data_IF_418243775977
#
_entry.id   IF_418243775977
#
_cell.length_a   1.000
_cell.length_b   1.000
_cell.length_c   1.000
_cell.angle_alpha   90.00
_cell.angle_beta   90.00
_cell.angle_gamma   90.00
#
_symmetry.space_group_name_H-M   'P 1'
#
loop_
_entity.id
_entity.type
_entity.pdbx_description
1 polymer ?
#
# COMPACT_ATOMS: atom_id res chain seq x y z
N UNK A 1 -14.02 -2.51 1.89
CA UNK A 1 -12.41 -1.83 1.48
C UNK A 1 -13.41 -0.65 0.24
N UNK A 2 -14.58 -1.53 -0.46
CA UNK A 2 -15.11 0.01 -1.35
C UNK A 2 -15.41 1.14 -0.58
N UNK A 3 -16.31 0.73 0.24
CA UNK A 3 -16.34 2.19 1.19
C UNK A 3 -15.45 3.45 1.43
N UNK A 4 -14.21 2.76 2.09
CA UNK A 4 -13.33 4.21 2.31
C UNK A 4 -12.50 4.31 1.12
N UNK A 5 -12.46 3.74 0.14
CA UNK A 5 -11.62 3.75 -1.23
C UNK A 5 -12.55 4.51 -2.00
N UNK A 6 -13.87 5.26 -1.79
CA UNK A 6 -14.53 5.88 -2.40
C UNK A 6 -14.84 6.81 -1.96
N UNK A 7 -14.41 7.00 -0.46
CA UNK A 7 -14.53 8.18 0.54
C UNK A 7 -13.30 8.55 -0.15
N UNK A 8 -11.99 8.37 0.11
CA UNK A 8 -10.71 9.19 0.15
C UNK A 8 -10.93 9.55 -1.37
N UNK A 9 -11.43 9.17 -2.65
CA UNK A 9 -10.91 9.07 -3.72
C UNK A 9 -12.33 10.72 -3.82
N UNK A 10 -13.13 10.75 -3.47
CA UNK A 10 -14.49 11.44 -2.97
C UNK A 10 -13.74 12.90 -2.29
N UNK A 11 -12.72 12.37 -1.37
CA UNK A 11 -12.01 13.76 -0.85
C UNK A 11 -11.29 14.40 -1.21
N UNK A 12 -10.18 13.42 -1.87
CA UNK A 12 -9.15 13.97 -2.97
C UNK A 12 -9.11 14.67 -4.35
N UNK A 13 -10.52 14.14 -4.89
CA UNK A 13 -11.47 14.91 -5.95
C UNK A 13 -11.56 16.36 -5.11
N UNK A 14 -12.19 16.68 -4.77
CA UNK A 14 -12.73 17.72 -3.76
C UNK A 14 -11.60 19.07 -3.40
N UNK A 15 -10.47 18.23 -3.32
CA UNK A 15 -9.21 18.76 -2.86
C UNK A 15 -8.63 19.58 -4.07
N UNK A 16 -8.54 18.15 -5.08
CA UNK A 16 -8.16 19.01 -6.78
C UNK A 16 -9.11 19.81 -7.21
N UNK A 17 -10.50 20.11 -6.79
CA UNK A 17 -11.26 20.93 -7.42
C UNK A 17 -10.90 22.28 -6.11
N UNK A 18 -10.76 22.56 -5.01
CA UNK A 18 -10.43 23.53 -4.29
C UNK A 18 -8.97 23.84 -4.89
N UNK A 19 -8.30 23.06 -5.36
CA UNK A 19 -6.51 23.75 -5.94
C UNK A 19 -6.79 24.11 -7.06
N UNK A 20 -8.29 24.02 -8.07
CA UNK A 20 -8.50 24.49 -9.23
C UNK A 20 -7.41 23.54 -9.92
N UNK A 21 -7.54 22.80 -9.87
CA UNK A 21 -6.58 21.41 -10.48
C UNK A 21 -7.29 20.07 -11.26
N UNK A 22 -7.42 20.16 -12.36
CA UNK A 22 -8.53 18.85 -13.13
C UNK A 22 -7.72 17.72 -12.75
N UNK A 23 -8.44 16.53 -12.35
CA UNK A 23 -8.37 15.50 -12.08
C UNK A 23 -8.65 14.65 -13.47
N UNK A 24 -7.92 13.37 -14.09
CA UNK A 24 -7.96 13.13 -15.01
C UNK A 24 -8.19 11.63 -14.47
N UNK A 25 -9.21 10.88 -15.55
CA UNK A 25 -9.61 9.77 -15.10
C UNK A 25 -8.93 8.73 -14.83
N UNK A 26 -7.47 8.65 -15.38
CA UNK A 26 -6.66 7.66 -15.56
C UNK A 26 -6.12 7.96 -14.38
N UNK A 27 -5.87 9.38 -14.09
CA UNK A 27 -4.79 9.57 -12.56
C UNK A 27 -6.20 8.97 -11.34
N UNK A 28 -7.19 9.17 -11.53
CA UNK A 28 -7.92 9.09 -10.63
C UNK A 28 -8.39 7.43 -10.46
N UNK A 29 -8.17 6.65 -11.33
CA UNK A 29 -8.34 4.87 -11.46
C UNK A 29 -6.92 4.48 -10.18
N UNK A 30 -5.43 5.26 -10.91
CA UNK A 30 -4.68 5.04 -10.15
C UNK A 30 -4.27 5.30 -8.47
N UNK A 31 -5.15 6.12 -8.55
CA UNK A 31 -5.67 6.82 -7.54
C UNK A 31 -6.40 5.53 -5.99
N UNK A 32 -7.71 5.18 -6.96
CA UNK A 32 -8.49 4.57 -6.46
C UNK A 32 -8.01 2.99 -6.20
N UNK A 33 -7.28 2.50 -6.92
CA UNK A 33 -6.15 0.78 -6.94
C UNK A 33 -5.42 1.25 -5.31
N UNK A 34 -4.27 2.20 -5.84
CA UNK A 34 -4.05 2.50 -4.33
C UNK A 34 -4.56 2.54 -2.93
N UNK A 35 -5.43 3.30 -2.94
CA UNK A 35 -6.91 3.09 -2.04
C UNK A 35 -7.34 1.93 -1.39
N UNK A 36 -7.21 1.42 -3.06
CA UNK A 36 -7.90 0.17 -2.21
C UNK A 36 -7.03 -1.13 -2.07
N UNK A 37 -5.42 -0.75 -1.29
CA UNK A 37 -4.78 -1.67 -1.05
C UNK A 37 -5.25 -2.77 0.24
N UNK A 38 -5.00 -3.93 0.04
CA UNK A 38 -5.72 -4.66 1.37
C UNK A 38 -4.63 -4.46 2.50
N UNK A 39 -3.47 -4.14 2.57
CA UNK A 39 -2.72 -3.79 3.81
C UNK A 39 -3.03 -2.67 3.82
N UNK A 40 -3.08 -2.20 5.09
CA UNK A 40 -3.29 -0.63 5.62
C UNK A 40 -1.48 -0.13 6.12
N UNK A 41 -1.46 1.44 5.89
CA UNK A 41 -0.07 1.77 6.05
C UNK A 41 0.56 1.31 7.53
N UNK A 42 -0.76 1.21 8.40
CA UNK A 42 0.30 0.84 9.78
C UNK A 42 0.29 -0.68 10.00
N UNK A 43 -0.01 -1.42 8.88
CA UNK A 43 0.24 -3.29 9.24
C UNK A 43 1.31 -3.34 9.37
N UNK A 44 1.01 -3.87 10.76
CA UNK A 44 1.89 -4.71 11.47
C UNK A 44 2.11 -6.08 11.02
N UNK A 45 3.58 -6.98 10.60
CA UNK A 45 3.71 -8.40 10.53
C UNK A 45 2.50 -9.57 10.64
N UNK A 46 2.16 -9.51 11.89
CA UNK A 46 0.66 -10.13 12.41
C UNK A 46 -0.61 -9.98 11.21
N UNK A 47 -0.86 -8.89 11.02
CA UNK A 47 -1.86 -8.27 10.39
C UNK A 47 -1.83 -8.61 8.71
N UNK A 48 -0.59 -8.79 8.36
CA UNK A 48 -0.13 -8.77 6.76
C UNK A 48 -0.19 -10.96 6.61
N UNK A 49 0.03 -11.37 8.07
CA UNK A 49 -0.08 -12.77 7.95
C UNK A 49 -1.37 -13.47 7.93
N UNK A 50 -2.26 -12.69 8.73
CA UNK A 50 -3.33 -12.45 8.85
C UNK A 50 -4.67 -12.53 7.12
N UNK A 51 -3.81 -11.37 6.51
CA UNK A 51 -4.51 -11.44 5.23
C UNK A 51 -3.96 -12.04 4.09
N UNK A 52 -2.26 -13.05 4.76
CA UNK A 52 -1.76 -13.74 3.56
C UNK A 52 -2.30 -14.76 3.80
N UNK A 53 -3.61 -15.55 4.71
CA UNK A 53 -4.00 -16.82 5.11
C UNK A 53 -5.39 -16.34 4.49
N UNK A 54 -6.03 -15.60 4.72
CA UNK A 54 -7.42 -14.77 3.83
C UNK A 54 -7.05 -15.31 2.00
N UNK A 55 -6.28 -14.55 1.67
CA UNK A 55 -5.70 -14.72 0.50
C UNK A 55 -5.29 -16.58 0.07
N UNK A 56 -4.36 -16.73 0.75
CA UNK A 56 -4.46 -18.27 0.56
C UNK A 56 -5.52 -19.28 0.46
N UNK A 57 -6.32 -19.06 1.80
CA UNK A 57 -7.97 -19.58 1.36
C UNK A 57 -8.33 -19.56 0.39
N UNK A 58 -8.81 -18.36 -0.11
CA UNK A 58 -9.26 -17.86 -1.63
C UNK A 58 -8.80 -18.70 -2.71
N UNK A 59 -7.51 -18.35 -2.78
CA UNK A 59 -7.09 -19.49 -3.71
C UNK A 59 -6.96 -20.46 -3.70
N UNK A 60 -7.18 -20.97 -2.42
CA UNK A 60 -7.53 -23.01 -2.28
C UNK A 60 -8.80 -23.15 -2.40
N UNK A 61 -9.55 -22.04 -2.28
CA UNK A 61 -10.81 -22.15 -2.72
C UNK A 61 -11.27 -22.38 -4.26
N UNK A 62 -10.97 -21.07 -5.21
CA UNK A 62 -10.85 -20.76 -6.46
C UNK A 62 -10.21 -22.28 -7.01
N UNK A 63 -8.95 -22.97 -6.81
CA UNK A 63 -7.94 -23.75 -7.41
C UNK A 63 -10.07 -25.23 -6.94
N UNK A 64 -10.13 -25.33 -5.76
CA UNK A 64 -11.20 -26.54 -5.29
C UNK A 64 -12.61 -26.32 -6.42
N UNK A 65 -12.37 -25.09 -6.94
CA UNK A 65 -14.08 -24.25 -7.24
C UNK A 65 -13.56 -25.07 -9.14
N UNK A 66 -12.60 -24.56 -9.58
CA UNK A 66 -12.03 -25.12 -10.71
C UNK A 66 -11.97 -26.09 -11.03
N UNK A 67 -11.29 -27.12 -10.17
CA UNK A 67 -11.67 -28.60 -10.12
C UNK A 67 -13.11 -28.85 -10.73
N UNK A 68 -14.07 -28.66 -9.46
CA UNK A 68 -15.66 -28.90 -9.76
C UNK A 68 -16.36 -28.10 -10.42
N UNK A 69 -15.89 -27.45 -11.39
CA UNK A 69 -16.63 -26.67 -12.40
C UNK A 69 -16.11 -26.53 -13.75
N UNK A 70 -17.27 -27.13 -14.85
CA UNK A 70 -17.13 -26.51 -16.20
C UNK A 70 -17.84 -25.29 -16.44
N UNK A 71 -17.36 -25.09 -17.81
CA UNK A 71 -18.18 -23.67 -18.63
C UNK A 71 -17.76 -22.17 -18.06
N UNK A 72 -18.81 -21.46 -18.07
CA UNK A 72 -18.44 -20.15 -18.10
C UNK A 72 -18.34 -19.54 -16.45
N UNK A 73 -18.66 -20.39 -15.77
CA UNK A 73 -18.38 -20.21 -13.83
C UNK A 73 -17.20 -20.65 -13.92
N UNK A 74 -15.99 -21.35 -14.33
CA UNK A 74 -15.06 -21.65 -14.52
C UNK A 74 -14.27 -20.69 -15.02
N UNK A 75 -14.65 -19.85 -16.16
CA UNK A 75 -13.85 -18.63 -16.68
C UNK A 75 -13.67 -17.53 -15.87
N UNK A 76 -14.58 -17.22 -14.90
CA UNK A 76 -15.06 -16.45 -13.78
C UNK A 76 -13.88 -16.65 -12.90
N UNK A 77 -13.84 -17.88 -11.93
CA UNK A 77 -12.64 -18.66 -11.16
C UNK A 77 -11.15 -18.30 -11.75
N UNK A 78 -10.93 -18.25 -13.11
CA UNK A 78 -9.45 -18.40 -13.46
C UNK A 78 -9.57 -16.76 -13.39
N UNK A 79 -10.61 -15.94 -13.62
CA UNK A 79 -9.99 -14.52 -13.35
C UNK A 79 -9.53 -13.87 -11.77
N UNK A 80 -10.50 -14.78 -10.80
CA UNK A 80 -10.37 -14.44 -9.21
C UNK A 80 -9.18 -15.19 -8.92
N UNK A 81 -8.71 -16.55 -9.50
CA UNK A 81 -7.27 -17.65 -9.14
C UNK A 81 -6.10 -16.02 -9.67
N UNK A 82 -6.28 -15.39 -10.46
CA UNK A 82 -5.18 -14.65 -11.27
C UNK A 82 -5.49 -13.22 -10.32
N UNK A 83 -6.44 -12.98 -9.62
CA UNK A 83 -6.79 -11.62 -8.57
C UNK A 83 -5.64 -11.85 -7.19
N UNK A 84 -6.16 -13.08 -6.97
CA UNK A 84 -5.84 -13.62 -5.78
C UNK A 84 -4.47 -13.83 -5.94
N UNK A 85 -3.48 -14.41 -6.77
CA UNK A 85 -2.48 -14.91 -6.77
C UNK A 85 -1.58 -13.32 -6.55
N UNK A 86 -2.20 -12.50 -7.51
CA UNK A 86 -1.60 -11.26 -7.75
C UNK A 86 -1.58 -10.53 -6.06
N UNK A 87 -2.66 -10.66 -5.47
CA UNK A 87 -2.57 -10.45 -3.92
C UNK A 87 -1.52 -11.10 -2.91
N UNK A 88 -1.45 -12.24 -3.12
CA UNK A 88 -0.44 -13.47 -2.32
C UNK A 88 0.95 -12.64 -2.88
N UNK A 89 1.16 -12.33 -4.10
CA UNK A 89 2.25 -12.16 -4.52
C UNK A 89 2.97 -10.85 -4.31
N UNK A 90 1.81 -9.78 -4.23
CA UNK A 90 1.82 -8.14 -3.82
C UNK A 90 2.48 -8.15 -2.19
N UNK A 91 1.48 -9.33 -1.21
CA UNK A 91 1.54 -9.47 -0.17
C UNK A 91 3.06 -9.72 0.77
N UNK A 92 3.86 -11.08 -0.02
CA UNK A 92 4.62 -11.46 0.19
C UNK A 92 5.64 -10.16 -0.12
N UNK A 93 5.93 -9.87 -1.19
CA UNK A 93 7.07 -8.98 -1.74
C UNK A 93 7.19 -7.60 -0.15
N UNK A 94 5.34 -6.74 -0.24
CA UNK A 94 5.97 -6.02 1.30
C UNK A 94 6.45 -6.87 2.68
N UNK A 95 6.16 -8.14 2.58
CA UNK A 95 6.86 -8.68 3.92
C UNK A 95 8.19 -8.94 3.46
N UNK A 96 8.57 -9.22 2.15
CA UNK A 96 10.26 -9.68 2.16
C UNK A 96 10.88 -7.69 2.51
N UNK A 97 10.22 -6.99 1.57
CA UNK A 97 10.22 -5.67 2.00
C UNK A 97 10.78 -5.00 3.29
N UNK A 98 9.83 -5.08 3.84
CA UNK A 98 9.73 -4.78 5.76
C UNK A 98 10.83 -5.52 6.25
N UNK A 99 10.82 -7.47 5.50
CA UNK A 99 12.39 -7.64 6.62
C UNK A 99 13.46 -7.01 5.77
N UNK A 100 14.03 -6.20 5.30
CA UNK A 100 14.78 -5.77 4.68
C UNK A 100 15.72 -6.88 3.91
N UNK A 101 15.35 -7.61 3.40
CA UNK A 101 15.83 -8.99 2.81
C UNK A 101 16.91 -8.32 1.66
N UNK A 102 16.04 -7.75 0.69
CA UNK A 102 16.21 -7.29 -0.41
C UNK A 102 17.01 -5.76 -0.42
N UNK A 103 18.21 -5.78 -1.50
CA UNK A 103 18.50 -4.43 -1.80
C UNK A 103 17.93 -3.35 -2.56
N UNK A 104 17.63 -2.01 -1.93
CA UNK A 104 16.94 -1.58 -2.55
C UNK A 104 17.02 -1.34 -4.38
N UNK A 105 18.13 -1.72 -4.78
CA UNK A 105 18.36 -1.57 -6.62
C UNK A 105 17.78 -2.53 -7.11
N UNK A 106 17.52 -3.96 -6.28
CA UNK A 106 16.86 -5.12 -6.68
C UNK A 106 15.25 -5.02 -6.08
N UNK A 107 14.60 -4.54 -5.21
CA UNK A 107 13.69 -3.98 -5.06
C UNK A 107 13.25 -2.68 -5.67
N UNK A 108 13.73 -1.93 -6.18
CA UNK A 108 13.27 -1.01 -7.06
C UNK A 108 12.94 -1.99 -8.48
N UNK A 109 13.80 -2.66 -8.98
CA UNK A 109 13.74 -3.52 -10.11
C UNK A 109 12.51 -4.57 -10.25
N UNK A 110 12.51 -5.11 -9.17
CA UNK A 110 11.59 -5.99 -9.21
C UNK A 110 9.84 -5.27 -9.04
N UNK A 111 9.63 -4.41 -8.16
CA UNK A 111 8.83 -3.26 -8.10
C UNK A 111 8.67 -2.85 -9.86
N UNK A 112 9.10 -2.72 -10.28
CA UNK A 112 8.86 -2.05 -11.88
C UNK A 112 8.08 -3.09 -12.96
N UNK A 113 8.86 -3.99 -12.68
CA UNK A 113 8.92 -5.19 -13.82
C UNK A 113 7.71 -5.57 -13.42
N UNK A 114 7.14 -6.25 -12.16
CA UNK A 114 6.57 -7.55 -11.64
C UNK A 114 5.23 -6.57 -11.01
N UNK A 115 5.49 -5.34 -10.51
CA UNK A 115 4.36 -4.30 -10.17
C UNK A 115 4.15 -2.77 -9.92
N UNK A 116 3.67 -2.86 -11.47
CA UNK A 116 3.43 -1.65 -12.66
C UNK A 116 1.96 -1.80 -12.83
N UNK A 117 1.60 -1.07 -13.30
CA UNK A 117 -0.16 -0.30 -13.56
C UNK A 117 -0.27 -0.83 -15.15
N UNK A 118 0.22 -0.87 -16.36
CA UNK A 118 0.18 -0.71 -17.04
C UNK A 118 0.29 -2.02 -17.73
N UNK A 119 0.90 -3.35 -17.04
CA UNK A 119 0.97 -4.89 -16.96
C UNK A 119 0.36 -5.86 -15.72
N UNK A 120 0.11 -4.92 -14.95
CA UNK A 120 -0.93 -5.66 -13.68
C UNK A 120 -2.13 -6.53 -14.16
N UNK A 121 -2.80 -5.59 -15.00
CA UNK A 121 -4.60 -5.75 -15.75
C UNK A 121 -3.94 -7.01 -17.05
N UNK A 122 -3.56 -6.58 -17.81
CA UNK A 122 -2.57 -7.57 -18.92
C UNK A 122 -2.14 -8.88 -18.50
N UNK A 123 -1.41 -8.42 -17.27
CA UNK A 123 -0.80 -10.13 -16.29
C UNK A 123 -2.00 -11.12 -16.34
N UNK A 124 -3.39 -10.06 -15.62
CA UNK A 124 -4.25 -10.91 -14.93
C UNK A 124 -5.14 -11.78 -16.09
N UNK A 125 -4.87 -10.83 -17.10
CA UNK A 125 -6.14 -11.39 -18.30
C UNK A 125 -5.48 -12.66 -19.19
N UNK A 126 -4.19 -11.91 -19.54
CA UNK A 126 -3.01 -13.35 -20.01
C UNK A 126 -2.59 -14.77 -19.20
N UNK A 127 -3.16 -14.41 -18.03
CA UNK A 127 -2.62 -15.32 -16.61
C UNK A 127 -3.56 -16.08 -16.80
N UNK A 128 -5.24 -15.38 -17.12
CA UNK A 128 -6.54 -16.44 -16.65
C UNK A 128 -6.68 -17.55 -17.85
N UNK A 129 -6.41 -16.85 -19.56
CA UNK A 129 -6.34 -17.58 -20.72
C UNK A 129 -4.86 -18.02 -20.49
N UNK A 130 -3.76 -18.23 -20.04
CA UNK A 130 -2.30 -19.14 -20.10
C UNK A 130 -3.35 -20.21 -18.68
N UNK A 131 -3.50 -19.98 -17.57
CA UNK A 131 -3.99 -20.68 -16.44
C UNK A 131 -5.13 -22.14 -17.62
N UNK A 132 -6.24 -21.52 -17.91
CA UNK A 132 -7.02 -22.26 -19.01
C UNK A 132 -6.31 -23.49 -19.71
N UNK A 133 -5.14 -22.64 -20.45
CA UNK A 133 -4.40 -24.36 -21.76
C UNK A 133 -3.85 -24.63 -20.89
N UNK A 134 -2.89 -24.34 -19.68
CA UNK A 134 -1.98 -25.05 -18.42
C UNK A 134 -2.95 -26.19 -18.26
N UNK A 135 -3.74 -26.01 -17.01
CA UNK A 135 -5.21 -27.06 -16.69
C UNK A 135 -5.38 -27.89 -17.30
N UNK A 136 -5.94 -27.42 -18.72
CA UNK A 136 -6.41 -28.64 -19.51
C UNK A 136 -4.94 -29.46 -20.09
N UNK A 137 -4.05 -28.68 -20.31
CA UNK A 137 -2.77 -29.78 -20.92
C UNK A 137 -2.39 -30.54 -19.46
N UNK A 138 -2.90 -30.16 -18.41
CA UNK A 138 -2.41 -31.29 -17.19
C UNK A 138 -3.28 -32.38 -16.90
N UNK A 139 -4.51 -31.84 -17.33
CA UNK A 139 -5.90 -32.78 -17.14
C UNK A 139 -5.65 -33.98 -18.08
N UNK A 140 -5.28 -34.11 -19.37
CA UNK A 140 -5.15 -34.32 -20.55
C UNK A 140 -3.93 -35.08 -20.29
N UNK A 141 -2.81 -34.90 -19.73
CA UNK A 141 -1.34 -35.70 -19.51
C UNK A 141 -1.65 -36.97 -19.12
N UNK A 142 -0.56 -38.13 -19.04
CA UNK A 142 -0.66 -39.22 -18.69
C UNK A 142 0.21 -38.71 -17.19
N UNK A 143 0.52 -37.49 -16.60
CA UNK A 143 1.28 -37.68 -15.34
C UNK A 143 0.23 -37.29 -14.24
N UNK A 144 -0.80 -37.11 -14.69
CA UNK A 144 -1.69 -37.54 -13.19
C UNK A 144 -2.68 -38.30 -13.56
N UNK A 145 -2.46 -39.27 -14.52
CA UNK A 145 -2.89 -41.00 -14.18
C UNK A 145 -1.80 -42.06 -13.48
N UNK A 146 -0.53 -41.60 -13.74
CA UNK A 146 0.29 -42.33 -12.99
C UNK A 146 0.30 -41.85 -12.15
N UNK A 147 0.21 -40.65 -11.02
CA UNK A 147 0.49 -40.13 -9.80
C UNK A 147 -0.49 -40.51 -9.04
N UNK A 148 -1.97 -41.52 -9.61
CA UNK A 148 -2.91 -42.33 -8.63
C UNK A 148 -2.27 -43.65 -8.38
N UNK A 149 -0.88 -44.36 -9.17
CA UNK A 149 -0.28 -45.44 -8.37
C UNK A 149 0.11 -45.04 -6.93
N UNK A 150 1.38 -43.93 -7.22
CA UNK A 150 2.27 -42.89 -6.41
C UNK A 150 1.29 -42.48 -5.41
N UNK A 151 0.15 -41.93 -5.56
CA UNK A 151 -0.69 -41.21 -4.46
C UNK A 151 -1.35 -42.43 -3.09
N UNK A 152 -0.96 -43.50 -3.63
CA UNK A 152 -1.13 -44.71 -2.56
C UNK A 152 -0.44 -44.99 -2.05
N UNK A 153 1.25 -44.86 -2.06
CA UNK A 153 1.70 -45.61 -1.51
C UNK A 153 2.60 -44.21 -0.47
N UNK A 154 2.16 -42.93 -0.46
CA UNK A 154 2.79 -41.72 0.75
C UNK A 154 1.29 -41.41 1.09
N UNK A 155 0.21 -41.08 0.96
CA UNK A 155 -0.86 -40.63 1.69
C UNK A 155 -1.63 -39.95 0.30
N UNK A 156 -2.95 -40.03 0.37
CA UNK A 156 -3.73 -39.18 -0.79
C UNK A 156 -3.83 -37.37 -0.75
N UNK A 157 -3.64 -37.05 1.12
CA UNK A 157 -3.73 -36.08 1.54
C UNK A 157 -2.59 -34.83 0.71
N UNK A 158 -1.12 -35.85 1.23
CA UNK A 158 0.13 -34.98 1.07
C UNK A 158 0.37 -34.85 -0.65
N UNK A 159 0.11 -36.12 -1.53
CA UNK A 159 0.32 -35.96 -2.58
C UNK A 159 -1.04 -35.24 -3.71
N UNK A 160 -2.37 -34.41 -3.20
CA UNK A 160 -3.76 -33.55 -3.12
C UNK A 160 -2.86 -32.45 -3.20
N UNK A 161 -1.41 -32.39 -1.79
CA UNK A 161 -1.43 -30.91 -1.64
C UNK A 161 -0.24 -30.43 -2.24
N UNK A 162 0.93 -31.60 -2.63
CA UNK A 162 1.91 -31.56 -4.19
C UNK A 162 1.56 -30.85 -5.13
N UNK A 163 0.33 -31.54 -5.64
CA UNK A 163 -0.59 -31.21 -6.81
C UNK A 163 -0.89 -30.05 -6.81
N UNK A 164 -1.55 -29.32 -5.91
CA UNK A 164 -1.85 -28.15 -5.68
C UNK A 164 -0.40 -27.05 -5.77
N UNK A 165 0.33 -28.06 -5.14
CA UNK A 165 1.52 -26.89 -5.43
C UNK A 165 2.56 -26.68 -6.42
N UNK A 166 2.72 -27.34 -7.23
CA UNK A 166 2.80 -27.25 -8.56
C UNK A 166 1.80 -26.53 -9.36
N UNK A 167 0.46 -26.56 -9.30
CA UNK A 167 -0.47 -25.70 -9.83
C UNK A 167 0.09 -24.14 -9.93
N UNK A 168 -0.13 -23.67 -8.82
CA UNK A 168 0.05 -22.82 -8.14
C UNK A 168 1.37 -22.08 -8.71
N UNK A 169 2.73 -22.65 -8.36
CA UNK A 169 3.91 -22.56 -8.94
C UNK A 169 3.95 -22.08 -10.07
N UNK A 170 3.34 -22.81 -10.94
CA UNK A 170 3.05 -22.84 -12.55
C UNK A 170 2.34 -21.52 -12.63
N UNK A 171 1.21 -20.97 -11.80
CA UNK A 171 0.68 -20.15 -12.68
C UNK A 171 0.77 -18.95 -11.95
N UNK A 172 2.19 -18.83 -10.77
CA UNK A 172 2.92 -18.12 -10.34
C UNK A 172 3.97 -17.41 -11.46
N UNK A 173 4.56 -18.54 -11.78
CA UNK A 173 5.71 -18.57 -13.29
C UNK A 173 4.81 -17.48 -14.33
N UNK A 174 3.76 -18.24 -14.71
CA UNK A 174 3.20 -17.70 -15.85
C UNK A 174 2.74 -16.16 -15.50
N UNK A 175 2.30 -15.98 -13.89
CA UNK A 175 1.98 -14.39 -14.03
C UNK A 175 3.27 -13.86 -13.77
N UNK A 176 4.58 -14.08 -13.67
CA UNK A 176 5.81 -13.21 -13.50
C UNK A 176 6.34 -12.96 -14.71
N UNK A 177 6.22 -14.51 -15.69
CA UNK A 177 7.01 -13.97 -17.24
C UNK A 177 5.90 -13.15 -17.89
N UNK A 178 4.88 -13.38 -17.94
CA UNK A 178 3.92 -11.92 -18.90
C UNK A 178 4.36 -10.58 -18.37
N UNK A 179 4.37 -10.63 -16.76
CA UNK A 179 4.29 -9.35 -16.50
C UNK A 179 5.51 -8.46 -16.48
N UNK A 180 6.55 -9.08 -16.27
CA UNK A 180 8.05 -8.84 -16.71
C UNK A 180 8.76 -8.55 -18.38
N UNK A 181 7.87 -9.94 -19.17
CA UNK A 181 7.71 -9.66 -20.43
C UNK A 181 7.07 -8.33 -21.22
N UNK A 182 6.01 -8.13 -20.71
CA UNK A 182 5.05 -6.71 -20.89
C UNK A 182 5.39 -5.46 -20.48
N UNK A 183 6.19 -5.56 -18.92
CA UNK A 183 7.44 -4.19 -19.06
C UNK A 183 8.18 -4.35 -19.66
N UNK A 184 8.96 -5.07 -19.88
CA UNK A 184 10.69 -4.92 -20.90
C UNK A 184 10.03 -4.45 -21.94
N UNK A 185 9.10 -4.76 -22.89
CA UNK A 185 8.50 -4.74 -24.08
C UNK A 185 7.66 -2.85 -24.07
N UNK A 186 6.90 -2.66 -22.81
CA UNK A 186 6.57 -1.44 -22.85
C UNK A 186 8.06 -0.76 -22.40
N UNK A 187 8.99 -0.72 -21.68
CA UNK A 187 10.23 0.23 -21.97
C UNK A 187 10.31 0.15 -23.20
N UNK A 188 10.96 -0.44 -23.70
CA UNK A 188 11.58 -0.59 -25.35
C UNK A 188 10.75 0.03 -26.00
N UNK A 189 9.95 0.27 -26.38
CA UNK A 189 9.09 1.21 -26.88
C UNK A 189 8.62 2.48 -26.27
N UNK A 190 8.54 2.46 -25.27
CA UNK A 190 8.47 4.08 -24.25
C UNK A 190 9.62 5.01 -24.19
N UNK A 191 10.50 3.99 -24.13
CA UNK A 191 12.11 4.64 -23.28
C UNK A 191 13.07 4.20 -24.44
N UNK A 192 13.16 3.33 -25.05
CA UNK A 192 13.94 3.03 -26.14
C UNK A 192 15.20 2.60 -25.58
N UNK A 193 14.83 1.97 -23.90
CA UNK A 193 16.31 1.93 -22.98
C UNK A 193 15.80 1.13 -21.90
N UNK A 194 16.52 0.38 -21.47
CA UNK A 194 16.11 -0.70 -20.45
C UNK A 194 16.69 -0.01 -18.38
N UNK A 195 17.50 1.32 -18.82
CA UNK A 195 17.98 2.23 -17.77
C UNK A 195 16.98 2.25 -16.56
N UNK A 196 15.75 3.10 -17.17
CA UNK A 196 14.60 3.05 -16.57
C UNK A 196 14.53 2.04 -15.08
N UNK A 197 14.49 0.83 -15.22
CA UNK A 197 14.32 -0.45 -14.39
C UNK A 197 15.40 -0.42 -13.17
N UNK A 198 16.56 -0.26 -13.72
CA UNK A 198 17.81 -0.17 -12.54
C UNK A 198 18.22 1.51 -11.72
N UNK A 199 17.78 2.39 -12.70
CA UNK A 199 17.94 3.81 -12.26
C UNK A 199 17.46 3.95 -10.50
N UNK A 200 18.41 4.19 -9.74
CA UNK A 200 16.98 4.95 -8.47
C UNK A 200 16.32 5.48 -8.53
N UNK A 201 15.49 5.96 -7.84
CA UNK A 201 14.70 7.03 -7.58
C UNK A 201 14.31 7.42 -6.30
N UNK A 202 14.68 8.94 -5.97
CA UNK A 202 14.83 9.60 -4.27
C UNK A 202 13.27 9.44 -3.76
N UNK A 203 12.54 9.37 -4.97
CA UNK A 203 10.74 9.37 -4.94
C UNK A 203 10.25 8.09 -4.11
N UNK A 204 10.71 6.88 -4.66
CA UNK A 204 10.78 5.41 -4.70
C UNK A 204 11.04 5.12 -3.63
N UNK A 205 12.43 5.30 -3.33
CA UNK A 205 12.87 5.37 -1.94
C UNK A 205 12.32 6.04 -0.06
N UNK A 206 11.51 7.30 -1.17
CA UNK A 206 10.89 7.84 0.21
C UNK A 206 9.45 7.50 0.36
N UNK A 207 9.18 7.16 -0.80
CA UNK A 207 7.88 6.25 -0.48
C UNK A 207 8.10 4.46 0.34
N UNK A 208 8.45 3.78 -0.01
CA UNK A 208 9.38 2.56 0.01
C UNK A 208 8.55 1.44 0.19
N UNK A 209 7.83 1.28 1.47
CA UNK A 209 6.52 0.11 1.46
C UNK A 209 4.88 1.24 0.92
N UNK A 210 5.19 2.27 0.95
CA UNK A 210 4.32 3.20 1.02
C UNK A 210 3.36 3.11 -0.81
N UNK A 211 4.24 2.79 -1.61
CA UNK A 211 3.64 2.60 -2.60
C UNK A 211 3.64 1.07 -2.97
N UNK A 212 2.23 0.89 -3.66
CA UNK A 212 2.54 -1.08 -3.63
C UNK A 212 2.78 -1.49 -5.48
N UNK A 213 2.05 -0.32 -6.11
CA UNK A 213 1.91 -0.13 -7.99
C UNK A 213 3.25 0.78 -8.23
N UNK A 214 3.63 0.59 -9.17
CA UNK A 214 4.50 1.94 -9.98
C UNK A 214 3.99 1.99 -11.40
N UNK A 215 3.91 3.32 -11.48
CA UNK A 215 2.57 4.01 -13.57
C UNK A 215 4.26 3.98 -13.89
N UNK A 216 4.75 2.85 -14.65
CA UNK A 216 6.36 2.78 -15.28
C UNK A 216 6.66 4.13 -16.87
N UNK A 217 4.87 4.38 -17.33
CA UNK A 217 5.17 5.56 -18.34
C UNK A 217 4.88 6.94 -17.39
N UNK A 218 4.60 6.71 -16.21
CA UNK A 218 4.93 8.05 -15.45
C UNK A 218 6.27 8.98 -15.18
N UNK A 219 7.30 7.88 -15.02
CA UNK A 219 8.69 8.25 -15.42
C UNK A 219 9.05 9.64 -16.34
N UNK A 220 9.46 10.59 -16.21
CA UNK A 220 10.90 11.27 -17.19
C UNK A 220 12.36 10.49 -17.13
N UNK A 221 12.98 10.34 -17.86
CA UNK A 221 14.39 10.13 -18.02
C UNK A 221 15.34 10.93 -18.63
N UNK A 222 15.96 11.50 -17.55
CA UNK A 222 16.37 12.84 -18.30
C UNK A 222 18.29 12.71 -17.41
N UNK A 223 19.13 13.14 -18.54
CA UNK A 223 20.03 13.22 -18.05
C UNK A 223 20.97 12.23 -17.42
N UNK A 224 20.54 10.74 -17.69
CA UNK A 224 20.27 9.73 -16.82
C UNK A 224 20.31 9.73 -15.66
N UNK A 225 19.11 10.49 -14.96
CA UNK A 225 18.31 10.16 -14.21
C UNK A 225 17.04 9.84 -13.80
N UNK A 226 16.26 9.44 -13.06
CA UNK A 226 15.42 9.40 -13.17
C UNK A 226 14.19 10.28 -12.18
N UNK A 227 12.99 10.97 -12.92
CA UNK A 227 12.42 11.49 -12.18
C UNK A 227 10.66 11.24 -12.16
N UNK A 228 9.60 11.58 -11.58
CA UNK A 228 8.37 11.84 -11.65
C UNK A 228 7.48 12.45 -12.29
N UNK A 229 6.70 12.42 -13.09
CA UNK A 229 5.99 13.29 -13.75
C UNK A 229 5.52 14.10 -12.98
N UNK A 230 4.91 15.58 -13.18
CA UNK A 230 3.90 16.17 -12.15
C UNK A 230 2.13 15.23 -12.01
N UNK A 231 1.99 14.95 -13.25
CA UNK A 231 0.80 13.90 -13.91
C UNK A 231 0.92 12.46 -12.84
N UNK A 232 1.92 12.26 -12.91
CA UNK A 232 2.31 10.92 -11.93
C UNK A 232 2.08 10.90 -10.17
N UNK A 233 2.96 11.80 -10.24
CA UNK A 233 3.24 12.53 -8.57
C UNK A 233 1.35 12.88 -8.03
N UNK A 234 0.81 13.17 -9.00
CA UNK A 234 -1.12 13.46 -8.48
C UNK A 234 -1.87 12.63 -8.61
N UNK A 235 -1.55 11.68 -9.64
CA UNK A 235 -2.03 10.28 -10.11
C UNK A 235 -1.82 9.15 -8.61
N UNK A 236 -0.55 9.27 -7.46
CA UNK A 236 -0.27 8.60 -6.38
C UNK A 236 -0.73 9.77 -5.42
N UNK A 237 -1.50 10.79 -5.54
CA UNK A 237 -2.11 11.84 -4.50
C UNK A 237 -1.00 12.48 -4.10
N UNK A 238 0.22 12.79 -4.12
CA UNK A 238 0.92 13.06 -3.27
C UNK A 238 0.95 14.91 -3.75
N UNK A 239 1.27 15.23 -2.65
CA UNK A 239 1.19 17.06 -2.35
C UNK A 239 2.09 17.53 -2.26
N UNK A 240 2.42 18.65 -2.20
CA UNK A 240 3.03 19.71 -1.64
C UNK A 240 2.74 20.77 -0.17
N UNK A 241 3.34 20.60 0.27
CA UNK A 241 3.06 21.15 1.80
C UNK A 241 4.29 21.88 2.03
N UNK A 242 3.99 23.47 1.90
CA UNK A 242 5.10 24.79 2.69
C UNK A 242 4.10 24.91 4.16
N UNK A 243 5.90 25.31 4.96
CA UNK A 243 5.43 25.94 6.22
C UNK A 243 5.87 27.40 6.40
N UNK A 244 5.24 28.02 7.25
CA UNK A 244 5.61 29.53 7.06
C UNK A 244 7.06 29.47 6.99
N UNK A 245 7.99 29.52 7.23
CA UNK A 245 9.62 29.08 7.13
C UNK A 245 9.90 28.74 5.43
N UNK A 246 8.67 29.04 4.94
CA UNK A 246 9.31 28.61 3.43
C UNK A 246 9.54 26.95 2.98
N UNK A 247 9.85 26.39 3.72
CA UNK A 247 10.39 25.10 3.54
C UNK A 247 9.44 23.93 3.13
N UNK A 248 9.77 23.10 1.92
CA UNK A 248 8.93 22.40 1.47
C UNK A 248 9.08 20.81 1.66
N UNK A 249 7.48 20.69 2.00
CA UNK A 249 7.38 18.81 2.51
C UNK A 249 6.88 17.83 1.30
N UNK A 250 7.16 16.87 1.09
CA UNK A 250 6.01 15.44 0.55
C UNK A 250 5.31 15.16 0.98
N UNK A 251 3.92 15.24 0.85
CA UNK A 251 2.79 14.95 1.60
C UNK A 251 1.97 14.19 0.90
N UNK A 252 1.49 12.65 1.43
CA UNK A 252 0.26 11.61 1.38
C UNK A 252 -0.66 11.36 2.22
N UNK A 253 -2.05 10.26 1.38
CA UNK A 253 -2.90 10.22 2.00
C UNK A 253 -2.25 9.01 2.99
N UNK A 254 -2.67 8.79 3.90
CA UNK A 254 -2.41 7.33 5.19
C UNK A 254 -3.71 7.27 5.45
N UNK A 255 -3.78 6.21 4.67
CA UNK A 255 -5.09 5.23 4.77
C UNK A 255 -4.94 3.64 5.61
N UNK A 256 -5.71 4.13 7.07
CA UNK A 256 -5.88 2.52 7.73
C UNK A 256 -7.06 1.96 7.49
N UNK A 257 -7.02 1.02 8.12
CA UNK A 257 -7.67 -0.39 8.54
C UNK A 257 -9.10 0.09 8.78
N UNK A 258 -9.43 0.62 9.66
CA UNK A 258 -10.82 1.17 10.03
C UNK A 258 -11.51 2.02 10.11
N UNK A 259 -10.44 3.22 10.02
CA UNK A 259 -10.87 4.73 9.96
C UNK A 259 -10.44 5.30 8.90
N UNK A 260 -11.24 6.09 8.69
CA UNK A 260 -10.97 7.58 7.70
C UNK A 260 -10.53 9.03 8.68
N UNK A 261 -9.56 8.65 8.90
CA UNK A 261 -9.64 10.13 10.15
C UNK A 261 -9.35 11.55 8.93
N UNK A 262 -10.30 12.29 9.53
CA UNK A 262 -10.20 13.85 9.03
C UNK A 262 -9.26 14.48 8.48
N UNK A 263 -8.23 14.43 8.92
CA UNK A 263 -7.02 14.38 9.13
C UNK A 263 -6.18 13.41 7.82
N UNK A 264 -6.12 13.15 7.19
CA UNK A 264 -5.40 12.06 6.37
C UNK A 264 -3.93 12.05 5.49
N UNK A 265 -3.82 14.10 5.89
CA UNK A 265 -2.28 14.29 5.23
C UNK A 265 -1.43 13.90 6.72
N UNK A 266 0.37 13.04 5.44
CA UNK A 266 1.11 13.31 6.41
C UNK A 266 2.23 13.36 5.45
N UNK A 267 3.19 14.13 6.19
CA UNK A 267 4.34 14.83 5.48
C UNK A 267 4.85 13.24 5.69
N UNK A 268 5.90 12.85 4.43
CA UNK A 268 6.78 11.60 4.09
C UNK A 268 8.23 11.65 3.76
N UNK A 269 8.29 13.03 3.15
CA UNK A 269 9.54 13.50 2.93
C UNK A 269 10.17 15.15 2.69
N UNK A 270 11.09 15.53 2.84
CA UNK A 270 11.51 16.63 3.17
C UNK A 270 11.77 17.17 1.14
N UNK A 271 11.58 17.92 0.46
CA UNK A 271 11.47 18.38 -0.79
C UNK A 271 13.02 19.83 -0.89
N UNK A 272 13.99 19.48 -1.53
CA UNK A 272 14.78 20.28 -1.98
C UNK A 272 14.98 20.31 -3.45
N UNK A 273 14.78 21.31 -4.06
CA UNK A 273 14.62 21.81 -5.30
C UNK A 273 13.71 20.19 -5.94
N UNK A 274 14.82 19.71 -6.74
CA UNK A 274 13.59 18.56 -7.84
C UNK A 274 13.84 17.13 -7.09
N UNK A 275 14.52 17.06 -5.33
CA UNK A 275 14.71 16.22 -4.63
C UNK A 275 14.30 15.50 -3.42
N UNK A 276 13.60 14.24 -3.21
CA UNK A 276 13.27 14.12 -1.90
C UNK A 276 13.93 13.60 -1.07
N UNK A 277 13.65 13.81 0.23
CA UNK A 277 14.43 13.03 1.44
C UNK A 277 13.14 12.58 2.32
N UNK A 278 13.56 11.19 2.89
CA UNK A 278 12.65 10.73 3.87
C UNK A 278 12.96 11.71 4.75
N UNK A 279 11.59 11.64 5.82
CA UNK A 279 11.98 12.76 7.08
C UNK A 279 10.73 11.74 8.10
N UNK A 280 11.16 12.22 9.33
CA UNK A 280 10.44 11.56 9.94
C UNK A 280 8.45 11.97 9.99
N UNK A 281 7.85 10.89 10.02
CA UNK A 281 6.17 11.17 9.68
C UNK A 281 5.49 12.18 10.49
N UNK A 282 4.89 13.42 9.98
CA UNK A 282 3.99 14.08 11.01
C UNK A 282 2.83 14.60 10.62
N UNK A 283 1.73 15.05 11.00
CA UNK A 283 0.70 15.70 10.45
C UNK A 283 0.80 16.94 9.60
N UNK A 284 0.59 16.77 8.79
CA UNK A 284 0.21 17.96 7.68
C UNK A 284 -0.01 19.35 8.13
N UNK A 285 0.34 20.16 8.62
CA UNK A 285 -0.10 21.49 9.13
C UNK A 285 0.14 22.76 8.58
N UNK A 286 0.89 22.57 7.84
CA UNK A 286 1.22 23.71 6.02
C UNK A 286 0.25 23.65 5.38
N UNK A 287 -0.27 24.82 4.63
CA UNK A 287 -0.12 25.06 3.37
C UNK A 287 -0.06 24.04 2.76
N UNK A 288 -0.97 23.12 1.65
CA UNK A 288 -1.30 22.33 0.72
C UNK A 288 -1.25 22.65 -0.54
N UNK A 289 -0.37 22.29 -1.44
CA UNK A 289 -0.29 23.13 -2.79
C UNK A 289 -0.28 21.73 -3.60
N UNK A 290 -0.38 21.80 -5.04
CA UNK A 290 0.30 20.56 -6.17
C UNK A 290 1.43 20.95 -6.18
N UNK A 291 2.62 20.28 -6.68
CA UNK A 291 3.82 20.33 -7.58
C UNK A 291 3.85 20.75 -8.36
N UNK A 292 4.43 22.01 -8.76
CA UNK A 292 4.67 22.57 -9.86
C UNK A 292 6.08 22.33 -10.81
N UNK A 293 6.51 21.12 -10.09
CA UNK A 293 8.11 20.52 -10.36
C UNK A 293 8.09 19.40 -10.57
N UNK A 294 9.01 18.52 -11.57
CA UNK A 294 9.12 16.78 -11.59
C UNK A 294 10.29 16.99 -10.30
N UNK A 295 9.90 15.17 -9.23
CA UNK A 295 10.91 15.16 -8.35
C UNK A 295 11.44 14.25 -8.63
N UNK A 296 12.74 13.63 -8.36
CA UNK A 296 13.51 12.30 -8.51
C UNK A 296 15.13 12.69 -8.11
N UNK A 297 15.43 11.64 -9.24
CA UNK A 297 17.33 12.20 -9.22
C UNK A 297 17.28 11.04 -8.40
N UNK A 298 18.89 11.03 -8.29
CA UNK A 298 20.00 10.25 -6.85
C UNK A 298 20.25 10.64 -5.93
N UNK A 299 19.65 10.28 -4.63
CA UNK A 299 20.22 11.29 -3.11
C UNK A 299 21.94 10.65 -3.38
N UNK A 300 22.25 11.71 -3.50
CA UNK A 300 24.05 11.72 -3.11
C UNK A 300 25.45 12.87 -3.93
N UNK A 301 24.37 12.59 -4.83
CA UNK A 301 25.45 13.74 -5.89
C UNK A 301 25.57 15.14 -5.40
N UNK A 302 26.78 15.74 -5.26
CA UNK A 302 27.43 16.94 -5.09
C UNK A 302 27.72 17.92 -3.32
N UNK A 303 28.70 17.33 -2.85
CA UNK A 303 28.83 18.59 -2.17
C UNK A 303 28.84 18.78 -0.48
N UNK A 304 28.38 17.99 0.01
CA UNK A 304 28.57 17.94 1.91
C UNK A 304 28.62 17.05 2.15
N UNK A 305 30.01 16.46 2.74
CA UNK A 305 30.30 15.06 3.65
C UNK A 305 29.53 15.86 4.88
N UNK A 306 28.16 15.18 5.50
CA UNK A 306 27.81 15.28 6.55
C UNK A 306 26.29 14.74 6.55
N UNK A 307 26.16 13.71 5.37
CA UNK A 307 24.03 13.38 5.27
C UNK A 307 23.77 12.16 5.30
N UNK A 308 25.19 10.99 6.07
CA UNK A 308 24.87 9.39 5.83
C UNK A 308 24.16 8.85 7.26
N UNK A 309 23.51 9.20 7.94
CA UNK A 309 22.63 8.73 9.16
C UNK A 309 20.80 9.05 9.16
N UNK A 310 20.23 9.29 7.87
CA UNK A 310 19.04 9.26 7.92
C UNK A 310 18.52 8.30 7.22
N UNK A 311 19.68 7.13 6.36
CA UNK A 311 18.53 6.53 5.72
C UNK A 311 18.56 5.12 5.64
N UNK A 312 18.30 4.85 7.36
CA UNK A 312 18.06 3.78 7.94
C UNK A 312 16.88 3.37 8.47
N UNK A 313 16.21 4.33 8.53
CA UNK A 313 14.75 4.40 9.62
C UNK A 313 13.61 5.45 9.06
N UNK A 314 13.45 4.24 8.40
CA UNK A 314 11.67 4.38 7.74
C UNK A 314 10.73 3.45 8.88
N UNK A 315 11.03 4.78 10.08
CA UNK A 315 10.46 4.20 11.63
C UNK A 315 8.81 4.50 10.78
N UNK A 316 7.90 3.65 10.55
CA UNK A 316 6.72 3.60 11.37
C UNK A 316 6.49 3.89 12.80
N UNK A 317 6.68 4.75 13.35
CA UNK A 317 6.58 5.21 14.47
C UNK A 317 5.96 3.78 15.17
N UNK A 318 6.69 2.96 16.28
CA UNK A 318 6.48 1.98 16.90
C UNK A 318 5.44 2.94 18.19
N UNK A 319 4.58 2.65 17.89
CA UNK A 319 3.11 3.30 19.17
C UNK A 319 2.66 4.79 18.66
N UNK A 320 1.51 4.90 18.63
CA UNK A 320 1.14 6.13 20.02
C UNK A 320 0.79 5.46 21.33
N UNK A 321 1.21 6.27 22.26
CA UNK A 321 0.75 6.05 23.90
C UNK A 321 -0.15 5.73 23.55
N UNK A 322 -0.83 5.19 24.95
CA UNK A 322 -2.05 4.90 25.18
C UNK A 322 -2.88 5.96 25.34
N UNK A 323 -4.10 5.88 24.43
CA UNK A 323 -5.29 7.44 24.95
C UNK A 323 -5.77 7.05 25.78
N UNK A 324 -5.23 8.06 27.41
CA UNK A 324 -5.86 7.79 28.57
C UNK A 324 -7.38 7.94 27.98
N UNK A 325 -8.05 7.74 28.26
CA UNK A 325 -9.63 8.10 28.04
C UNK A 325 -9.81 8.36 29.49
N UNK A 326 -10.23 9.25 29.45
CA UNK A 326 -10.40 10.61 30.26
C UNK A 326 -12.00 9.88 30.75
N UNK A 327 -12.27 9.18 31.63
CA UNK A 327 -13.41 8.77 32.55
C UNK A 327 -14.65 9.94 32.73
N UNK A 328 -15.25 9.38 31.73
CA UNK A 328 -16.62 10.16 31.77
C UNK A 328 -17.10 10.62 33.29
N UNK A 329 -17.21 11.47 33.58
CA UNK A 329 -17.85 12.61 35.20
C UNK A 329 -19.35 12.07 35.13
N UNK A 330 -19.62 11.06 36.09
CA UNK A 330 -21.24 10.89 36.16
C UNK A 330 -21.76 12.46 37.01
N UNK A 331 -22.55 12.86 36.73
CA UNK A 331 -23.16 14.05 37.47
C UNK A 331 -24.81 13.53 37.58
N UNK A 332 -25.57 13.58 38.79
CA UNK A 332 -26.91 12.92 38.94
C UNK A 332 -27.18 11.71 39.15
N UNK A 333 -27.52 11.23 40.98
CA UNK A 333 -28.50 12.79 41.63
C UNK A 333 -29.05 11.94 42.97
N UNK A 334 -28.54 12.12 43.92
CA UNK A 334 -29.73 12.43 45.39
C UNK A 334 -29.82 13.46 45.91
N UNK A 335 -31.12 14.13 45.86
CA UNK A 335 -31.70 15.32 46.67
C UNK A 335 -32.43 14.62 47.49
N UNK A 336 -32.01 14.62 48.58
CA UNK A 336 -33.29 14.73 49.65
C UNK A 336 -32.90 15.45 50.76
N UNK A 337 -33.75 16.66 51.08
CA UNK A 337 -33.58 17.40 52.74
C UNK A 337 -32.72 16.88 53.61
N UNK A 338 -32.60 18.62 54.36
CA UNK A 338 -33.21 18.94 55.92
C UNK A 338 -32.53 20.33 55.88
N UNK A 339 -33.81 21.23 56.40
CA UNK A 339 -33.87 22.36 56.73
C UNK A 339 -33.35 22.44 58.08
N UNK A 340 -32.79 23.92 58.40
CA UNK A 340 -33.06 24.56 59.60
C UNK A 340 -31.90 25.40 59.59
N UNK A 341 -32.41 27.04 59.70
CA UNK A 341 -31.44 28.26 60.37
C UNK A 341 -31.42 28.66 61.34
N UNK A 342 -30.61 29.46 61.82
CA UNK A 342 -29.41 30.39 61.40
C UNK A 342 -28.50 30.67 62.80
N UNK A 343 -27.53 31.60 62.72
CA UNK A 343 -26.70 31.92 63.77
C UNK A 343 -27.20 32.85 64.97
N UNK A 344 -26.76 33.17 65.72
CA UNK A 344 -26.51 34.54 66.51
C UNK A 344 -25.23 35.25 66.38
N UNK A 345 -25.02 36.69 66.70
CA UNK A 345 -24.18 37.79 67.33
C UNK A 345 -24.90 38.47 68.41
N UNK A 346 -24.15 38.55 69.38
CA UNK A 346 -23.80 39.16 70.40
C UNK A 346 -23.81 39.32 71.96
N UNK A 347 -22.53 40.30 72.05
CA UNK A 347 -22.65 41.01 73.80
C UNK A 347 -22.63 40.44 74.40
N UNK A 348 -21.91 40.80 75.89
CA UNK A 348 -22.36 41.29 76.93
C UNK A 348 -20.72 41.31 78.39
N UNK A 349 -19.97 41.59 78.83
CA UNK A 349 -19.89 42.14 79.71
C UNK A 349 -20.70 41.32 80.95
N UNK A 350 -19.63 40.41 81.96
CA UNK A 350 -19.51 41.02 83.57
C UNK A 350 -18.55 39.98 84.26
N UNK A 351 -17.33 40.11 84.58
CA UNK A 351 -16.82 41.01 85.90
C UNK A 351 -16.74 39.86 87.20
N UNK A 352 -15.65 40.47 87.82
CA UNK A 352 -15.36 39.82 89.18
C UNK A 352 -15.02 38.28 89.28
N UNK A 353 -14.04 37.49 89.71
CA UNK A 353 -12.70 38.07 90.99
C UNK A 353 -11.57 37.78 90.57
#
# INVERSE_FOLDING_TARGET
>A
MLRRSYISCKRYGKRCDRLCENLRLNDAVVYVQESMRLSAYDARNYHRVALLYLLVEGLMGDLFLLIAQEGIIGRLQYISLGYNLSGVMSMLFEMVETMHWIGERTQSLIKRLLFNYETMLLGECICAAAMQHYLTALNRSKGFKRSDYEAKLVSPYVWSLVGHGVIVLGCVLVLVTVRSLGAIIYMRVKYGCFAVLITPCCVDSTLGIRGKLIVLGGYAFENRKLYYRLQTLKAFGMMKMQEEDGSEFLVLHKLYWIAIPRRDLFVIGSVNGRKVQPCPERLCNGIVSSFTQVLGGVVGEAGSTRWHRGASSNRVALAPATIKVGSPRNQSSRQVNSTREPSPTKVGTLETS
#
